data_IF_461576756719
#
_entry.id   IF_461576756719
#
_cell.length_a   1.000
_cell.length_b   1.000
_cell.length_c   1.000
_cell.angle_alpha   90.00
_cell.angle_beta   90.00
_cell.angle_gamma   90.00
#
_symmetry.space_group_name_H-M   'P 1'
#
loop_
_entity.id
_entity.type
_entity.pdbx_description
1 polymer ?
#
# COMPACT_ATOMS: atom_id res chain seq x y z
N UNK A 1 -9.17 5.24 21.17
CA UNK A 1 -9.09 5.19 19.73
C UNK A 1 -7.17 4.63 19.76
N UNK A 2 -7.36 3.50 19.56
CA UNK A 2 -6.19 3.03 19.10
C UNK A 2 -5.20 3.04 18.10
N UNK A 3 -4.59 3.92 17.79
CA UNK A 3 -3.72 4.26 16.09
C UNK A 3 -2.72 2.56 16.56
N UNK A 4 -3.40 2.12 15.23
CA UNK A 4 -2.24 1.28 15.30
C UNK A 4 -0.85 1.81 13.96
N UNK A 5 -0.68 2.72 14.12
CA UNK A 5 0.76 3.01 13.31
C UNK A 5 1.69 2.78 13.64
N UNK A 6 2.21 2.04 13.38
CA UNK A 6 3.72 1.51 13.33
C UNK A 6 4.66 2.97 14.10
N UNK A 7 5.53 2.93 14.99
CA UNK A 7 5.81 4.15 15.25
C UNK A 7 7.15 4.70 14.05
N UNK A 8 7.43 3.42 13.25
CA UNK A 8 8.17 4.06 11.89
C UNK A 8 7.79 4.69 10.79
N UNK A 9 6.25 4.30 11.14
CA UNK A 9 5.08 5.31 10.08
C UNK A 9 5.28 7.01 10.53
N UNK A 10 6.01 7.25 11.96
CA UNK A 10 5.71 9.21 12.04
C UNK A 10 6.67 9.88 10.73
N UNK A 11 7.95 8.99 9.84
CA UNK A 11 8.72 9.32 9.06
C UNK A 11 7.33 9.93 7.95
N UNK A 12 6.61 10.00 7.98
CA UNK A 12 6.01 10.06 7.11
C UNK A 12 4.57 11.18 6.80
N UNK A 13 4.47 11.24 8.28
CA UNK A 13 4.14 12.11 8.95
C UNK A 13 4.79 14.12 9.00
N UNK A 14 4.00 15.37 8.62
CA UNK A 14 4.48 16.20 8.53
C UNK A 14 3.62 17.45 9.35
N UNK A 15 3.98 18.08 10.65
CA UNK A 15 2.74 18.25 11.29
C UNK A 15 1.62 17.93 11.81
N UNK A 16 1.41 16.48 11.87
CA UNK A 16 0.50 15.49 11.79
C UNK A 16 -0.78 15.40 10.43
N UNK A 17 0.48 16.56 9.17
CA UNK A 17 -0.29 16.01 7.85
C UNK A 17 0.17 14.60 7.33
N UNK A 18 -0.51 13.85 6.60
CA UNK A 18 0.17 12.67 6.42
C UNK A 18 0.73 12.47 4.78
N UNK A 19 2.21 12.68 4.74
CA UNK A 19 2.48 13.11 3.48
C UNK A 19 2.62 11.67 2.46
N UNK A 20 2.27 10.49 3.25
CA UNK A 20 1.95 9.62 2.41
C UNK A 20 0.72 9.57 1.39
N UNK A 21 0.81 9.51 0.49
CA UNK A 21 0.14 9.52 -1.07
C UNK A 21 -1.20 8.40 -0.57
N UNK A 22 -1.98 9.33 -0.80
CA UNK A 22 -3.36 8.25 -0.77
C UNK A 22 -3.50 7.32 -2.47
N UNK A 23 -4.09 6.31 -2.26
CA UNK A 23 -4.09 5.21 -3.34
C UNK A 23 -4.47 6.25 -4.59
N UNK A 24 -5.32 6.77 -4.58
CA UNK A 24 -5.84 7.64 -5.45
C UNK A 24 -4.86 8.85 -6.13
N UNK A 25 -4.19 9.34 -5.60
CA UNK A 25 -3.19 10.39 -5.92
C UNK A 25 -1.90 9.55 -6.38
N UNK A 26 -1.63 8.15 -6.02
CA UNK A 26 -0.42 7.22 -6.81
C UNK A 26 -1.38 6.82 -8.16
N UNK A 27 -2.36 6.20 -7.88
CA UNK A 27 -3.16 5.96 -9.42
C UNK A 27 -2.89 7.04 -10.42
N UNK A 28 -3.58 8.40 -9.61
CA UNK A 28 -3.36 9.54 -10.74
C UNK A 28 -2.28 9.90 -11.14
N UNK A 29 -1.11 10.19 -10.57
CA UNK A 29 0.42 10.11 -11.35
C UNK A 29 0.90 8.94 -12.04
N UNK A 30 0.13 7.75 -11.90
CA UNK A 30 0.39 6.71 -12.68
C UNK A 30 -0.24 5.97 -13.69
N UNK A 31 -1.45 6.97 -13.93
CA UNK A 31 -2.32 7.22 -14.95
C UNK A 31 -3.29 5.97 -15.29
N UNK A 32 -3.17 5.40 -14.13
CA UNK A 32 -4.47 4.22 -14.02
C UNK A 32 -5.92 4.96 -13.70
N UNK A 33 -6.71 4.51 -14.58
CA UNK A 33 -7.82 4.96 -14.32
C UNK A 33 -9.41 3.88 -14.05
N UNK A 34 -8.48 2.99 -13.41
CA UNK A 34 -9.40 2.00 -13.14
C UNK A 34 -8.54 1.40 -11.98
N UNK A 35 -8.38 1.90 -10.73
CA UNK A 35 -7.63 1.14 -9.42
C UNK A 35 -8.74 0.32 -8.84
N UNK A 36 -8.50 -0.83 -8.91
CA UNK A 36 -9.09 -2.18 -7.92
C UNK A 36 -8.18 -2.11 -7.06
N UNK A 37 -9.04 -1.28 -5.70
CA UNK A 37 -8.28 -0.82 -4.71
C UNK A 37 -8.04 -2.95 -3.72
N UNK A 38 -8.79 -3.67 -4.35
CA UNK A 38 -8.67 -4.92 -3.60
C UNK A 38 -7.66 -6.38 -3.86
N UNK A 39 -6.81 -5.20 -5.39
CA UNK A 39 -5.64 -5.88 -5.98
C UNK A 39 -4.40 -5.28 -5.38
N UNK A 40 -4.39 -4.56 -4.90
CA UNK A 40 -3.43 -2.98 -4.22
C UNK A 40 -2.38 -3.97 -3.38
N UNK A 41 -3.74 -4.42 -2.33
CA UNK A 41 -3.24 -5.10 -1.54
C UNK A 41 -3.13 -6.51 -1.05
N UNK A 42 -3.65 -6.80 -2.19
CA UNK A 42 -3.50 -8.16 -2.85
C UNK A 42 -1.91 -8.48 -2.70
N UNK A 43 -1.07 -8.79 -2.12
CA UNK A 43 0.49 -9.44 -2.83
C UNK A 43 -0.30 -11.21 -3.72
N UNK A 44 -0.26 -10.50 -4.51
CA UNK A 44 -0.58 -12.52 -5.43
C UNK A 44 0.32 -13.63 -5.08
N UNK A 45 -0.06 -14.59 -4.52
CA UNK A 45 0.41 -15.80 -4.18
C UNK A 45 1.07 -15.98 -5.17
N UNK A 46 2.56 -15.51 -5.18
CA UNK A 46 3.20 -16.67 -6.47
C UNK A 46 3.41 -17.73 -6.43
N UNK A 47 2.96 -18.49 -7.43
CA UNK A 47 2.93 -19.98 -6.91
C UNK A 47 4.41 -20.50 -6.60
N UNK A 48 4.56 -21.23 -5.25
CA UNK A 48 5.85 -21.85 -5.42
C UNK A 48 5.74 -23.06 -5.81
N UNK A 49 6.45 -22.84 -6.71
CA UNK A 49 7.43 -23.92 -7.29
C UNK A 49 7.59 -24.55 -6.41
N UNK A 50 6.89 -25.71 -5.66
CA UNK A 50 7.28 -26.86 -5.09
C UNK A 50 7.89 -28.12 -5.75
N UNK A 51 9.49 -28.02 -6.31
CA UNK A 51 9.77 -29.30 -6.74
C UNK A 51 9.82 -30.11 -5.75
N UNK A 52 8.54 -31.23 -5.69
CA UNK A 52 8.61 -32.47 -4.87
C UNK A 52 9.79 -33.08 -5.71
N UNK A 53 11.07 -33.32 -4.25
CA UNK A 53 12.00 -34.48 -4.57
C UNK A 53 11.42 -35.85 -4.65
#
# INVERSE_FOLDING_TARGET
>A
MVRFLDPAYKCFTFNQEDMTLTIEEYATLLRINNVQLNKIYVKEPKPMTLKKR
#
